data_IF_009718328433
#
_entry.id   IF_009718328433
#
_cell.length_a   1.000
_cell.length_b   1.000
_cell.length_c   1.000
_cell.angle_alpha   90.00
_cell.angle_beta   90.00
_cell.angle_gamma   90.00
#
_symmetry.space_group_name_H-M   'P 1'
#
loop_
_entity.id
_entity.type
_entity.pdbx_description
1 polymer ?
#
# COMPACT_ATOMS: atom_id res chain seq x y z
N UNK A 1 9.92 -48.49 -24.43
CA UNK A 1 10.32 -47.90 -25.90
C UNK A 1 11.96 -47.24 -25.38
N UNK A 2 12.84 -47.89 -26.07
CA UNK A 2 14.27 -47.37 -26.01
C UNK A 2 14.57 -45.83 -26.63
N UNK A 3 14.61 -45.22 -25.67
CA UNK A 3 15.16 -43.82 -26.53
C UNK A 3 16.62 -44.23 -26.34
N UNK A 4 17.03 -44.30 -27.56
CA UNK A 4 18.51 -44.18 -28.52
C UNK A 4 19.26 -43.23 -28.07
N UNK A 5 20.49 -42.92 -27.67
CA UNK A 5 21.90 -42.15 -27.16
C UNK A 5 21.81 -41.32 -28.36
N UNK A 6 21.42 -40.45 -28.87
CA UNK A 6 22.00 -39.86 -29.98
C UNK A 6 23.37 -39.92 -29.60
N UNK A 7 24.22 -40.58 -30.37
CA UNK A 7 25.69 -40.46 -30.60
C UNK A 7 26.28 -39.34 -32.04
N UNK A 8 26.79 -38.22 -30.92
CA UNK A 8 27.22 -37.38 -32.10
C UNK A 8 26.57 -35.56 -31.87
N UNK A 9 26.04 -35.85 -30.57
CA UNK A 9 26.22 -34.29 -30.96
C UNK A 9 27.18 -33.43 -29.70
N UNK A 10 27.68 -32.32 -29.90
CA UNK A 10 28.63 -32.00 -29.46
C UNK A 10 28.32 -30.60 -28.76
N UNK A 11 29.07 -31.04 -27.42
CA UNK A 11 28.54 -30.13 -26.32
C UNK A 11 29.06 -28.70 -25.87
N UNK A 12 27.92 -27.91 -25.96
CA UNK A 12 28.78 -26.17 -25.70
C UNK A 12 28.32 -25.82 -24.95
N UNK A 13 29.33 -25.38 -24.11
CA UNK A 13 29.74 -23.92 -22.61
C UNK A 13 29.04 -23.02 -23.06
N UNK A 14 27.97 -22.56 -23.27
CA UNK A 14 27.63 -21.25 -23.63
C UNK A 14 26.89 -20.59 -22.09
N UNK A 15 28.08 -19.56 -22.01
CA UNK A 15 27.62 -18.39 -20.95
C UNK A 15 25.62 -17.59 -21.01
N UNK A 16 25.13 -17.71 -19.97
CA UNK A 16 23.89 -17.32 -20.05
C UNK A 16 23.43 -15.84 -20.87
N UNK A 17 24.34 -14.53 -20.49
CA UNK A 17 24.25 -13.80 -21.84
C UNK A 17 24.61 -14.22 -22.97
N UNK A 18 25.41 -15.29 -23.09
CA UNK A 18 25.50 -15.33 -24.48
C UNK A 18 24.41 -16.67 -25.55
N UNK A 19 23.52 -16.82 -24.61
CA UNK A 19 22.61 -18.12 -24.53
C UNK A 19 21.64 -17.89 -26.47
N UNK A 20 21.21 -16.22 -26.41
CA UNK A 20 20.38 -16.07 -27.67
C UNK A 20 21.20 -15.92 -29.22
N UNK A 21 22.66 -15.54 -29.09
CA UNK A 21 23.80 -15.82 -29.60
C UNK A 21 23.94 -17.28 -30.41
N UNK A 22 23.84 -17.83 -29.28
CA UNK A 22 24.33 -19.52 -29.86
C UNK A 22 23.00 -20.17 -30.39
N UNK A 23 21.94 -19.94 -29.54
CA UNK A 23 20.52 -20.24 -30.31
C UNK A 23 20.40 -19.85 -31.45
N UNK A 24 20.80 -18.50 -31.63
CA UNK A 24 20.77 -18.01 -33.22
C UNK A 24 21.57 -18.91 -33.98
N UNK A 25 22.69 -19.02 -33.61
CA UNK A 25 23.87 -19.56 -35.07
C UNK A 25 23.37 -21.26 -35.04
N UNK A 26 22.24 -21.93 -34.08
CA UNK A 26 21.94 -23.32 -34.13
C UNK A 26 21.87 -24.08 -32.90
N UNK A 27 22.28 -23.75 -31.89
CA UNK A 27 22.77 -24.31 -30.72
C UNK A 27 21.03 -24.54 -30.17
N UNK A 28 20.91 -25.51 -29.59
CA UNK A 28 19.96 -26.26 -28.75
C UNK A 28 20.06 -26.69 -26.79
N UNK A 29 19.40 -25.84 -26.25
CA UNK A 29 19.16 -26.39 -24.92
C UNK A 29 18.61 -27.85 -24.65
N UNK A 30 18.86 -28.66 -24.27
CA UNK A 30 18.80 -29.39 -23.28
C UNK A 30 18.11 -29.83 -22.61
N UNK A 31 17.06 -29.78 -21.71
CA UNK A 31 16.39 -29.89 -20.77
C UNK A 31 16.51 -30.58 -19.22
N UNK A 32 16.78 -31.68 -19.99
CA UNK A 32 17.01 -33.08 -19.34
C UNK A 32 18.59 -32.62 -18.76
N UNK A 33 19.19 -32.50 -19.27
CA UNK A 33 20.44 -32.46 -18.60
C UNK A 33 21.37 -30.79 -18.64
N UNK A 34 20.54 -30.04 -18.53
CA UNK A 34 21.03 -28.25 -18.59
C UNK A 34 22.08 -28.02 -19.06
N UNK A 35 22.22 -28.40 -20.68
CA UNK A 35 23.41 -27.74 -20.76
C UNK A 35 23.14 -27.39 -22.58
N UNK A 36 23.47 -26.82 -23.40
CA UNK A 36 23.66 -26.32 -24.49
C UNK A 36 24.18 -27.53 -25.07
N UNK A 37 23.67 -28.01 -26.93
CA UNK A 37 24.67 -28.95 -27.34
C UNK A 37 24.37 -28.79 -28.89
N UNK A 38 24.41 -28.67 -29.97
CA UNK A 38 25.06 -28.82 -31.45
C UNK A 38 24.05 -30.17 -31.85
N UNK A 39 23.17 -29.71 -32.50
CA UNK A 39 21.83 -30.79 -33.31
C UNK A 39 23.08 -31.43 -34.93
N UNK A 40 23.30 -32.53 -34.92
CA UNK A 40 23.98 -33.45 -35.98
C UNK A 40 23.66 -32.82 -37.30
N UNK A 41 23.23 -31.98 -37.91
CA UNK A 41 22.92 -31.31 -39.19
C UNK A 41 23.93 -30.41 -39.47
N UNK A 42 24.28 -29.35 -38.39
CA UNK A 42 24.92 -28.07 -38.57
C UNK A 42 26.38 -28.31 -39.20
N UNK A 43 26.45 -28.23 -40.21
CA UNK A 43 28.05 -28.78 -41.28
C UNK A 43 29.27 -27.96 -40.82
N UNK A 44 29.11 -26.16 -40.53
CA UNK A 44 30.08 -25.43 -40.13
C UNK A 44 30.11 -24.99 -38.21
N UNK A 45 31.00 -25.81 -37.74
CA UNK A 45 31.19 -25.63 -36.43
C UNK A 45 32.06 -24.29 -35.68
N UNK A 46 32.42 -23.93 -36.76
CA UNK A 46 33.90 -22.84 -36.67
C UNK A 46 33.59 -21.73 -35.64
N UNK A 47 31.84 -20.80 -36.27
CA UNK A 47 31.70 -20.02 -35.38
C UNK A 47 31.06 -20.82 -33.49
N UNK A 48 30.96 -21.83 -33.45
CA UNK A 48 30.48 -22.51 -32.03
C UNK A 48 31.73 -22.92 -31.35
N UNK A 49 33.10 -22.88 -31.75
CA UNK A 49 34.58 -23.26 -31.21
C UNK A 49 34.75 -22.37 -30.11
N UNK A 50 34.61 -21.43 -30.00
CA UNK A 50 34.27 -20.76 -28.91
C UNK A 50 33.61 -21.29 -27.02
N UNK A 51 32.84 -21.83 -27.53
CA UNK A 51 31.81 -22.78 -26.69
C UNK A 51 31.81 -24.04 -26.38
N UNK A 52 32.99 -24.51 -27.83
CA UNK A 52 33.40 -26.43 -27.69
C UNK A 52 33.99 -26.63 -26.47
N UNK A 53 33.65 -27.76 -25.61
CA UNK A 53 34.49 -28.38 -24.51
C UNK A 53 35.66 -29.26 -24.78
N UNK A 54 36.69 -28.96 -24.55
CA UNK A 54 37.86 -29.68 -25.07
C UNK A 54 37.44 -30.98 -23.92
N UNK A 55 37.70 -31.94 -24.58
CA UNK A 55 37.71 -33.64 -24.03
C UNK A 55 39.03 -33.65 -23.15
N UNK A 56 39.14 -33.49 -22.27
CA UNK A 56 40.32 -34.28 -21.10
C UNK A 56 39.86 -33.77 -20.07
N UNK A 57 38.80 -34.45 -18.78
CA UNK A 57 38.83 -34.98 -17.82
C UNK A 57 37.51 -35.79 -17.03
N UNK A 58 37.73 -36.83 -17.02
CA UNK A 58 36.64 -37.47 -16.84
C UNK A 58 36.08 -37.90 -15.09
N UNK A 59 34.71 -37.68 -15.30
CA UNK A 59 33.60 -37.98 -13.80
C UNK A 59 33.70 -39.29 -13.49
N UNK A 60 32.84 -39.69 -12.46
CA UNK A 60 32.40 -38.60 -11.22
C UNK A 60 32.14 -38.47 -9.78
N UNK A 61 32.13 -37.42 -9.61
CA UNK A 61 30.94 -37.32 -7.59
C UNK A 61 30.47 -35.91 -7.25
N UNK A 62 29.91 -36.23 -6.59
CA UNK A 62 28.81 -35.21 -6.07
C UNK A 62 29.67 -33.60 -5.46
N UNK A 63 29.54 -32.34 -5.90
CA UNK A 63 29.89 -31.55 -6.21
C UNK A 63 29.99 -31.08 -4.15
N UNK A 64 31.24 -31.66 -3.64
CA UNK A 64 31.77 -30.73 -2.50
C UNK A 64 32.48 -29.65 -3.16
N UNK A 65 32.55 -28.74 -2.26
CA UNK A 65 32.88 -27.10 -2.49
C UNK A 65 33.70 -26.45 -3.68
N UNK A 66 34.00 -25.43 -4.18
CA UNK A 66 35.16 -25.06 -5.09
C UNK A 66 35.59 -24.36 -3.38
N UNK A 67 37.08 -24.64 -3.78
CA UNK A 67 37.93 -23.98 -2.91
C UNK A 67 38.99 -23.70 -4.06
N UNK A 68 39.66 -22.37 -3.70
CA UNK A 68 40.81 -21.97 -4.30
C UNK A 68 41.01 -21.15 -5.85
N UNK A 69 39.98 -20.17 -5.91
CA UNK A 69 40.83 -18.89 -6.43
C UNK A 69 41.54 -18.17 -5.07
N UNK A 70 43.20 -17.85 -5.26
CA UNK A 70 43.97 -17.76 -4.31
C UNK A 70 43.40 -16.73 -3.66
N UNK A 71 41.91 -16.19 -3.37
CA UNK A 71 42.10 -15.33 -1.64
C UNK A 71 42.55 -15.61 -0.43
N UNK A 72 43.22 -14.70 -0.82
CA UNK A 72 43.85 -14.16 0.38
C UNK A 72 43.19 -14.63 1.80
N UNK A 73 43.67 -15.73 2.69
CA UNK A 73 43.02 -16.23 3.97
C UNK A 73 42.34 -14.75 4.24
N UNK A 74 41.06 -14.90 4.41
CA UNK A 74 40.54 -14.13 5.14
C UNK A 74 40.32 -14.24 5.95
N UNK A 75 40.95 -13.69 7.00
CA UNK A 75 40.87 -13.54 8.66
C UNK A 75 39.37 -12.83 9.27
N UNK A 76 38.44 -14.30 9.03
CA UNK A 76 37.52 -13.28 9.40
C UNK A 76 37.21 -13.09 11.30
N UNK A 77 36.35 -11.78 11.29
CA UNK A 77 36.43 -11.14 12.49
C UNK A 77 34.72 -11.00 13.12
N UNK A 78 34.80 -11.23 14.72
CA UNK A 78 33.68 -10.71 15.54
C UNK A 78 33.44 -9.80 16.24
N UNK A 79 33.28 -8.84 15.05
CA UNK A 79 32.80 -7.88 15.58
C UNK A 79 31.36 -7.32 16.06
N UNK A 80 31.56 -7.00 17.24
CA UNK A 80 29.94 -6.62 17.90
C UNK A 80 29.74 -4.78 17.31
N UNK A 81 27.71 -5.14 17.59
CA UNK A 81 27.38 -3.79 16.42
C UNK A 81 27.96 -2.75 16.85
N UNK A 82 28.04 -2.27 17.80
CA UNK A 82 28.46 -1.15 18.69
C UNK A 82 30.31 -0.85 18.23
N UNK A 83 31.01 -1.98 17.68
CA UNK A 83 32.10 -1.60 17.36
C UNK A 83 32.34 -1.54 15.95
N UNK A 84 31.35 -1.61 15.09
CA UNK A 84 31.32 -1.76 13.61
C UNK A 84 32.36 -0.50 12.86
N UNK A 85 32.19 0.74 13.57
CA UNK A 85 32.92 1.77 13.09
C UNK A 85 34.36 1.71 13.35
N UNK A 86 35.05 1.17 14.58
CA UNK A 86 36.38 1.00 14.88
C UNK A 86 36.72 -0.16 14.30
N UNK A 87 36.00 -1.26 13.55
CA UNK A 87 36.78 -2.37 13.21
C UNK A 87 36.50 -2.17 11.98
N UNK A 88 35.91 -1.40 10.98
CA UNK A 88 36.01 -0.97 9.79
C UNK A 88 37.24 0.23 9.55
N UNK A 89 37.69 1.00 10.40
CA UNK A 89 38.15 2.12 11.15
C UNK A 89 39.76 1.82 10.82
N UNK A 90 39.70 0.14 11.26
CA UNK A 90 40.94 -0.37 11.22
C UNK A 90 41.26 -1.53 10.24
N UNK A 91 40.17 -1.23 9.12
CA UNK A 91 40.46 -1.57 8.06
C UNK A 91 39.75 -3.40 7.83
N UNK A 92 38.13 -3.75 8.41
CA UNK A 92 37.67 -4.64 8.38
C UNK A 92 36.44 -4.31 7.36
N UNK A 93 36.35 -5.06 6.16
CA UNK A 93 35.24 -4.90 5.37
C UNK A 93 34.18 -6.57 5.43
N UNK A 94 32.83 -5.60 4.77
CA UNK A 94 31.83 -7.16 4.82
C UNK A 94 31.78 -8.05 4.00
N UNK A 95 32.15 -9.24 4.31
CA UNK A 95 31.28 -10.03 3.04
C UNK A 95 29.79 -10.38 3.26
N UNK A 96 29.28 -9.94 2.40
CA UNK A 96 27.73 -10.14 2.16
C UNK A 96 27.28 -11.38 1.71
N UNK A 97 28.12 -12.60 1.31
CA UNK A 97 27.80 -13.84 1.24
C UNK A 97 27.87 -14.42 2.63
N UNK A 98 28.76 -14.24 3.44
CA UNK A 98 29.12 -15.03 4.49
C UNK A 98 28.40 -13.76 5.57
N UNK A 99 27.87 -13.21 5.22
CA UNK A 99 27.56 -12.19 6.57
C UNK A 99 28.31 -12.08 7.78
N UNK A 100 29.52 -11.77 7.48
CA UNK A 100 30.40 -11.71 8.59
C UNK A 100 31.56 -10.31 8.12
N UNK A 101 32.33 -10.18 9.19
CA UNK A 101 33.35 -8.96 8.79
C UNK A 101 34.84 -9.83 8.79
N UNK A 102 35.60 -9.26 7.70
CA UNK A 102 36.60 -9.52 7.70
C UNK A 102 38.00 -9.10 7.51
N UNK A 103 39.10 -9.49 7.64
CA UNK A 103 40.19 -8.08 7.65
C UNK A 103 40.70 -7.75 6.16
N UNK A 104 40.25 -6.67 5.68
CA UNK A 104 41.21 -6.38 4.33
C UNK A 104 42.40 -6.30 4.31
N UNK A 105 43.11 -6.57 3.19
CA UNK A 105 44.69 -6.56 2.67
C UNK A 105 45.42 -5.55 3.37
N UNK A 106 44.83 -4.06 3.51
CA UNK A 106 45.91 -2.99 3.69
C UNK A 106 44.83 -3.11 5.74
N UNK A 107 44.68 -3.58 5.93
CA UNK A 107 43.99 -3.63 7.75
C UNK A 107 45.39 -3.59 8.52
N UNK A 108 45.15 -2.59 9.44
CA UNK A 108 45.71 -2.45 10.49
C UNK A 108 45.96 -4.23 11.77
N UNK A 109 46.25 -5.12 11.75
CA UNK A 109 46.57 -6.40 12.51
C UNK A 109 46.00 -6.21 13.68
N UNK A 110 47.31 -5.55 14.12
CA UNK A 110 47.09 -4.94 15.84
C UNK A 110 46.06 -4.65 16.24
N UNK A 111 45.49 -3.52 15.55
CA UNK A 111 44.12 -3.18 15.92
C UNK A 111 43.02 -4.41 15.77
N UNK A 112 43.08 -4.81 15.12
CA UNK A 112 42.14 -6.01 14.25
C UNK A 112 41.99 -7.35 15.59
N UNK A 113 43.42 -7.64 16.43
CA UNK A 113 43.57 -8.67 17.42
C UNK A 113 42.15 -8.48 18.50
N UNK A 114 41.76 -7.95 18.67
CA UNK A 114 40.51 -7.48 19.87
C UNK A 114 39.27 -8.70 19.13
N UNK A 115 39.06 -8.44 17.77
CA UNK A 115 37.89 -8.76 16.84
C UNK A 115 38.52 -10.64 16.50
N UNK A 116 39.43 -10.90 16.58
CA UNK A 116 39.84 -12.48 16.43
C UNK A 116 38.89 -13.08 17.24
N UNK A 117 38.24 -14.44 16.23
CA UNK A 117 37.57 -15.16 16.99
C UNK A 117 37.96 -15.69 18.67
N UNK A 118 39.54 -15.83 18.82
CA UNK A 118 40.11 -16.29 19.42
C UNK A 118 40.22 -15.77 20.86
N UNK A 119 39.95 -13.77 20.63
CA UNK A 119 40.61 -13.37 21.10
C UNK A 119 38.97 -12.61 22.10
N UNK A 120 38.23 -12.91 21.00
CA UNK A 120 36.09 -12.71 21.96
C UNK A 120 36.04 -13.31 22.78
N UNK A 121 36.36 -13.17 23.90
CA UNK A 121 35.64 -13.97 24.95
C UNK A 121 34.11 -13.67 24.45
N UNK A 122 33.15 -15.07 24.92
CA UNK A 122 32.28 -15.19 24.36
C UNK A 122 31.56 -14.35 25.12
N UNK A 123 30.91 -13.27 25.13
CA UNK A 123 30.62 -12.44 25.90
C UNK A 123 29.30 -12.51 25.06
N UNK A 124 28.45 -13.01 25.10
CA UNK A 124 26.71 -12.64 24.82
C UNK A 124 26.32 -12.29 25.54
N UNK A 125 26.79 -10.49 25.60
CA UNK A 125 25.72 -9.54 26.21
C UNK A 125 24.41 -10.08 26.16
N UNK A 126 23.51 -9.83 27.49
CA UNK A 126 22.31 -10.44 27.47
C UNK A 126 21.43 -10.08 25.85
N UNK A 127 21.28 -11.16 25.24
CA UNK A 127 20.19 -10.83 24.43
C UNK A 127 18.89 -9.83 24.44
N UNK A 128 19.08 -8.55 24.24
CA UNK A 128 17.64 -7.72 24.98
C UNK A 128 16.80 -8.55 24.38
N UNK A 129 15.76 -8.98 25.21
CA UNK A 129 14.35 -9.49 24.88
C UNK A 129 13.44 -8.94 23.16
N UNK A 130 12.96 -9.66 22.91
CA UNK A 130 11.89 -9.20 21.46
C UNK A 130 11.26 -7.87 22.17
N UNK A 131 10.42 -7.81 23.17
CA UNK A 131 10.06 -6.90 24.20
C UNK A 131 10.87 -5.89 24.18
N UNK A 132 12.22 -5.53 24.34
CA UNK A 132 12.92 -4.52 24.74
C UNK A 132 13.51 -3.78 22.94
N UNK A 133 13.76 -5.00 22.83
CA UNK A 133 14.05 -4.72 20.42
C UNK A 133 12.67 -3.51 20.11
N UNK A 134 11.37 -4.22 20.79
CA UNK A 134 10.40 -3.62 20.06
C UNK A 134 9.98 -2.31 21.11
N UNK A 135 10.44 -1.70 22.28
CA UNK A 135 10.41 -0.95 23.37
C UNK A 135 11.24 -0.20 22.39
N UNK A 136 12.34 -0.57 22.23
CA UNK A 136 13.16 0.77 21.16
C UNK A 136 12.23 0.80 20.06
N UNK A 137 11.91 0.24 19.40
CA UNK A 137 11.02 0.53 18.00
C UNK A 137 9.93 1.71 18.45
N UNK A 138 9.31 1.27 19.19
CA UNK A 138 8.17 2.21 20.04
C UNK A 138 8.59 3.45 20.24
N UNK A 139 10.14 3.34 20.74
CA UNK A 139 10.66 5.11 20.85
C UNK A 139 11.26 5.64 19.71
N UNK A 140 11.79 4.82 18.62
CA UNK A 140 11.99 5.79 17.55
C UNK A 140 11.33 6.20 16.82
N UNK A 141 10.29 6.06 16.80
CA UNK A 141 8.78 6.58 16.20
C UNK A 141 7.86 8.05 17.12
N UNK A 142 8.48 8.05 18.27
CA UNK A 142 7.83 8.83 19.21
C UNK A 142 6.53 8.66 20.63
N UNK A 143 6.92 7.09 20.37
CA UNK A 143 5.97 6.50 21.64
C UNK A 143 6.63 6.43 23.12
N UNK A 144 6.15 6.77 23.98
CA UNK A 144 6.26 6.83 25.41
C UNK A 144 6.27 5.83 25.86
N UNK A 145 7.26 4.56 25.75
CA UNK A 145 6.82 3.38 26.83
C UNK A 145 7.47 3.24 27.95
N UNK A 146 6.23 3.03 29.21
CA UNK A 146 6.20 3.47 30.13
C UNK A 146 5.41 2.17 30.82
N UNK A 147 5.39 1.97 32.57
CA UNK A 147 5.07 0.69 32.61
C UNK A 147 4.63 -0.27 32.22
N UNK A 148 3.95 -1.36 31.70
CA UNK A 148 3.24 -2.28 31.52
C UNK A 148 3.87 -2.47 29.74
N UNK A 149 3.60 -1.10 29.09
CA UNK A 149 4.14 -1.41 27.22
C UNK A 149 5.83 -1.33 27.44
N UNK A 150 5.89 -2.56 25.97
CA UNK A 150 5.18 -3.18 25.00
C UNK A 150 4.40 -4.31 25.87
N UNK A 151 3.38 -4.33 25.56
CA UNK A 151 2.68 -5.92 25.80
C UNK A 151 2.30 -6.87 24.49
N UNK A 152 2.89 -7.49 24.60
CA UNK A 152 3.78 -8.30 23.25
C UNK A 152 2.10 -9.56 22.83
N UNK A 153 1.19 -9.45 23.13
CA UNK A 153 -0.51 -10.28 23.20
C UNK A 153 -0.91 -10.61 21.72
N UNK A 154 -0.37 -9.76 20.89
CA UNK A 154 -1.12 -9.97 19.89
C UNK A 154 -2.44 -9.36 19.77
N UNK A 155 -2.84 -8.08 20.50
CA UNK A 155 -4.34 -7.31 20.82
C UNK A 155 -3.71 -5.99 20.63
N UNK A 156 -4.08 -5.07 20.34
CA UNK A 156 -4.16 -3.52 19.74
C UNK A 156 -4.10 -2.94 21.65
N UNK A 157 -3.44 -2.51 21.73
CA UNK A 157 -2.91 -1.29 22.63
C UNK A 157 -2.61 -0.10 22.62
N UNK A 158 -3.30 0.75 23.17
CA UNK A 158 -2.80 2.50 22.92
C UNK A 158 -1.73 2.76 24.07
N UNK A 159 -1.19 3.46 23.57
CA UNK A 159 0.62 4.23 24.09
C UNK A 159 0.53 5.61 23.76
N UNK A 160 0.90 6.11 25.18
CA UNK A 160 1.46 7.84 24.71
C UNK A 160 2.30 8.26 23.77
N UNK A 161 2.40 9.45 23.20
CA UNK A 161 3.52 9.69 22.32
C UNK A 161 4.06 11.19 22.66
N UNK A 162 4.81 11.59 22.57
CA UNK A 162 6.22 12.53 22.70
C UNK A 162 5.24 13.75 22.76
N UNK A 163 4.97 14.98 24.16
CA UNK A 163 4.06 16.00 23.56
C UNK A 163 2.68 15.68 24.02
N UNK A 164 2.47 15.02 24.59
CA UNK A 164 0.58 14.49 25.67
C UNK A 164 1.07 13.80 26.34
N UNK A 165 0.00 14.65 27.43
CA UNK A 165 -0.35 14.61 28.77
C UNK A 165 -0.31 12.38 28.50
N UNK A 166 0.44 12.31 29.67
CA UNK A 166 0.42 10.44 29.82
C UNK A 166 -0.93 10.25 29.77
N UNK A 167 -1.42 9.06 28.93
CA UNK A 167 -2.55 8.34 29.54
C UNK A 167 -2.34 6.77 29.02
N UNK A 168 -2.72 5.82 29.44
CA UNK A 168 -2.74 4.50 29.54
C UNK A 168 -4.19 3.70 28.81
N UNK A 169 -4.99 5.00 28.26
CA UNK A 169 -6.14 4.29 27.84
C UNK A 169 -6.43 5.15 26.38
N UNK A 170 -5.95 6.23 26.54
CA UNK A 170 -6.35 7.41 24.85
C UNK A 170 -5.14 8.09 24.77
N UNK A 171 -4.10 7.45 24.77
CA UNK A 171 -2.68 7.88 24.07
C UNK A 171 -2.72 8.06 22.64
N UNK A 172 -2.09 8.93 21.64
CA UNK A 172 -2.19 8.88 20.27
C UNK A 172 -1.51 7.93 19.58
N UNK A 173 -0.82 7.39 20.55
CA UNK A 173 0.09 6.02 19.49
C UNK A 173 -0.83 4.65 19.76
N UNK A 174 -0.93 3.62 18.92
CA UNK A 174 -1.51 2.31 19.56
C UNK A 174 -0.67 1.67 18.46
N UNK A 175 0.22 0.16 18.84
CA UNK A 175 0.37 -0.64 18.34
C UNK A 175 -0.13 -2.10 18.74
N UNK A 176 0.92 -3.04 17.75
CA UNK A 176 0.44 -5.04 17.85
C UNK A 176 2.10 -5.33 18.14
N UNK A 177 1.90 -5.97 19.24
CA UNK A 177 3.43 -6.62 19.26
C UNK A 177 2.81 -8.43 19.23
N UNK A 178 3.81 -9.00 18.66
CA UNK A 178 3.47 -10.63 18.67
C UNK A 178 4.67 -10.96 19.20
N UNK A 179 4.65 -12.21 20.10
CA UNK A 179 5.61 -13.27 20.31
C UNK A 179 5.50 -14.56 19.77
N UNK A 180 4.29 -15.05 19.14
CA UNK A 180 4.29 -15.57 18.48
C UNK A 180 4.78 -16.23 16.98
N UNK A 181 5.96 -17.60 16.78
CA UNK A 181 6.34 -17.43 15.65
C UNK A 181 7.52 -17.18 15.37
N UNK A 182 7.83 -15.30 14.72
CA UNK A 182 8.78 -14.54 14.91
C UNK A 182 8.37 -13.36 14.98
N UNK A 183 8.95 -12.74 16.56
CA UNK A 183 8.41 -11.57 17.21
C UNK A 183 8.38 -10.61 16.78
N UNK A 184 6.81 -10.06 16.12
CA UNK A 184 6.66 -9.17 14.79
C UNK A 184 5.92 -8.01 15.71
N UNK A 185 6.00 -6.84 15.23
CA UNK A 185 4.97 -5.45 15.28
C UNK A 185 4.85 -4.50 14.77
N UNK A 186 3.52 -4.37 14.88
CA UNK A 186 2.79 -2.87 13.72
C UNK A 186 3.00 -2.00 14.64
N UNK A 187 3.40 -0.40 14.60
CA UNK A 187 3.11 0.71 15.09
C UNK A 187 2.68 1.86 14.71
N UNK A 188 1.76 2.35 15.25
CA UNK A 188 1.34 3.90 14.43
C UNK A 188 1.20 5.30 15.37
N UNK A 189 2.22 6.04 15.08
CA UNK A 189 1.60 7.33 15.66
C UNK A 189 0.35 7.95 15.15
N UNK A 190 -0.36 8.01 15.84
CA UNK A 190 -1.64 9.02 15.04
C UNK A 190 -1.07 10.67 14.96
N UNK A 191 -0.57 10.82 16.15
CA UNK A 191 -0.05 12.51 15.95
C UNK A 191 0.90 13.02 14.58
N UNK A 192 1.97 12.01 14.41
CA UNK A 192 2.71 12.37 13.09
C UNK A 192 2.65 11.91 11.83
N UNK A 193 1.51 10.46 11.74
CA UNK A 193 0.98 9.79 10.59
C UNK A 193 1.96 8.89 10.78
N UNK A 194 3.68 8.68 11.26
CA UNK A 194 4.14 7.55 11.25
C UNK A 194 3.91 6.53 11.81
N UNK A 195 4.00 5.38 10.93
CA UNK A 195 4.19 4.05 11.11
C UNK A 195 5.45 2.99 10.92
N UNK A 196 5.35 2.05 11.58
CA UNK A 196 6.29 0.85 11.45
C UNK A 196 5.76 -0.55 11.59
N UNK A 197 6.06 -1.23 10.56
CA UNK A 197 6.94 -2.78 10.96
C UNK A 197 7.89 -3.38 11.48
N UNK A 198 7.93 -3.56 12.50
CA UNK A 198 8.98 -4.40 13.44
C UNK A 198 8.97 -6.10 13.41
N UNK A 199 10.24 -6.35 13.68
CA UNK A 199 10.52 -7.94 14.05
C UNK A 199 11.88 -8.12 14.20
N UNK A 200 11.83 -8.68 15.03
CA UNK A 200 13.38 -9.11 15.96
C UNK A 200 14.70 -9.69 15.14
N UNK A 201 15.68 -9.47 15.40
CA UNK A 201 17.28 -9.67 14.83
C UNK A 201 17.43 -10.61 15.51
N UNK A 202 16.70 -11.99 16.36
CA UNK A 202 17.81 -12.61 17.18
C UNK A 202 17.03 -14.01 16.72
N UNK A 203 16.05 -13.85 16.36
CA UNK A 203 14.84 -15.04 16.67
C UNK A 203 15.23 -15.92 15.39
N UNK A 204 15.73 -17.34 15.12
CA UNK A 204 16.03 -17.76 13.94
C UNK A 204 15.54 -19.33 14.48
N UNK A 205 14.14 -19.35 13.86
CA UNK A 205 13.56 -20.56 13.93
C UNK A 205 13.84 -21.91 13.39
N UNK A 206 13.86 -22.82 13.27
CA UNK A 206 14.17 -24.00 12.18
C UNK A 206 13.02 -23.54 11.39
N UNK A 207 13.43 -24.35 10.14
CA UNK A 207 12.46 -24.70 9.11
C UNK A 207 10.64 -25.07 8.97
N UNK A 208 10.72 -26.02 10.21
CA UNK A 208 10.01 -27.12 10.54
C UNK A 208 8.81 -26.35 11.52
N UNK A 209 9.55 -25.19 12.81
CA UNK A 209 8.54 -24.60 13.37
C UNK A 209 8.11 -23.66 12.49
N UNK A 210 9.09 -22.53 12.15
CA UNK A 210 8.67 -21.46 10.97
C UNK A 210 6.89 -22.22 10.23
N UNK A 211 7.58 -23.09 9.24
CA UNK A 211 5.95 -23.72 8.88
C UNK A 211 4.70 -24.05 9.74
N UNK A 212 4.90 -24.68 10.74
CA UNK A 212 3.88 -24.67 11.71
C UNK A 212 3.54 -23.26 12.24
N UNK A 213 4.41 -22.88 12.17
CA UNK A 213 3.43 -21.29 12.88
C UNK A 213 3.29 -20.41 12.20
N UNK A 214 3.08 -20.53 10.98
CA UNK A 214 2.95 -19.56 9.48
C UNK A 214 1.74 -20.37 9.93
N UNK A 215 1.28 -21.46 9.53
CA UNK A 215 0.10 -22.43 9.75
C UNK A 215 -0.52 -21.96 10.42
N UNK A 216 -0.40 -21.85 11.74
CA UNK A 216 -1.10 -21.28 12.78
C UNK A 216 -1.43 -19.96 12.88
N UNK A 217 -0.71 -18.92 12.43
CA UNK A 217 -1.34 -17.48 12.01
C UNK A 217 -2.15 -17.52 10.60
N UNK A 218 -2.06 -18.42 9.84
CA UNK A 218 -2.72 -18.09 8.70
C UNK A 218 -4.46 -18.50 8.97
N UNK A 219 -4.22 -19.26 10.20
CA UNK A 219 -5.52 -20.13 10.91
C UNK A 219 -6.29 -19.04 11.73
N UNK A 220 -5.28 -18.66 12.67
CA UNK A 220 -5.45 -16.98 13.23
C UNK A 220 -6.19 -16.46 12.69
N UNK A 221 -5.37 -16.17 11.25
CA UNK A 221 -5.94 -14.49 10.32
C UNK A 221 -7.18 -15.04 9.82
N UNK A 222 -7.30 -16.20 9.04
CA UNK A 222 -8.59 -16.55 8.65
C UNK A 222 -10.08 -16.77 9.77
N UNK A 223 -9.50 -17.27 11.30
CA UNK A 223 -10.27 -17.29 11.99
C UNK A 223 -11.38 -15.77 12.11
N UNK A 224 -9.92 -14.74 12.38
CA UNK A 224 -10.72 -13.26 12.95
C UNK A 224 -10.81 -12.56 11.67
N UNK A 225 -10.88 -13.09 10.50
CA UNK A 225 -11.14 -12.74 9.13
C UNK A 225 -12.74 -12.89 9.18
N UNK A 226 -13.44 -14.02 9.42
CA UNK A 226 -14.47 -14.63 9.58
C UNK A 226 -15.27 -14.27 10.70
N UNK A 227 -14.37 -14.25 11.51
CA UNK A 227 -15.48 -13.44 12.90
C UNK A 227 -15.67 -11.83 12.41
N UNK A 228 -15.05 -11.47 12.02
CA UNK A 228 -14.82 -9.50 11.64
C UNK A 228 -15.89 -9.60 10.21
N UNK A 229 -15.93 -10.62 9.45
CA UNK A 229 -16.90 -11.09 8.44
C UNK A 229 -18.29 -10.69 8.90
N UNK A 230 -18.70 -11.69 10.47
CA UNK A 230 -19.75 -11.88 10.14
C UNK A 230 -20.48 -10.84 11.03
N UNK A 231 -19.29 -10.50 12.21
CA UNK A 231 -19.69 -8.88 12.56
C UNK A 231 -20.55 -8.11 12.27
N UNK A 232 -19.43 -7.68 10.56
CA UNK A 232 -19.98 -6.59 9.90
C UNK A 232 -21.46 -7.38 9.43
N UNK A 233 -21.66 -8.22 9.08
CA UNK A 233 -22.77 -9.00 8.37
C UNK A 233 -23.92 -8.87 9.53
N UNK A 234 -23.57 -9.46 10.72
CA UNK A 234 -24.71 -9.14 11.59
C UNK A 234 -25.15 -7.51 12.33
N UNK A 235 -24.17 -6.33 11.62
CA UNK A 235 -24.13 -5.18 12.21
C UNK A 235 -24.59 -4.64 11.01
N UNK A 236 -24.65 -4.91 9.47
CA UNK A 236 -25.17 -4.44 8.43
C UNK A 236 -26.77 -4.63 8.48
N UNK A 237 -27.73 -6.31 8.64
CA UNK A 237 -28.52 -6.47 9.08
C UNK A 237 -29.59 -5.76 10.23
N UNK A 238 -28.57 -5.34 11.42
CA UNK A 238 -28.81 -4.53 12.21
C UNK A 238 -29.36 -2.65 11.97
N UNK A 239 -28.54 -2.16 11.35
CA UNK A 239 -28.45 -1.17 10.59
C UNK A 239 -29.26 -0.54 9.77
N UNK A 240 -29.98 -2.00 8.77
CA UNK A 240 -30.84 -1.81 7.77
C UNK A 240 -32.45 -1.83 8.52
N UNK A 241 -32.62 -2.54 9.54
CA UNK A 241 -33.53 -2.57 10.21
C UNK A 241 -33.99 -1.50 10.80
N UNK A 242 -32.98 -0.99 11.45
CA UNK A 242 -33.42 0.39 12.13
C UNK A 242 -33.40 1.60 10.94
N UNK A 243 -32.77 2.00 10.22
CA UNK A 243 -33.24 2.76 8.99
C UNK A 243 -34.38 2.11 8.13
N UNK A 244 -35.41 1.60 8.23
CA UNK A 244 -36.57 1.25 8.27
C UNK A 244 -37.51 2.09 9.37
N UNK A 245 -36.93 2.53 10.81
CA UNK A 245 -37.61 3.16 11.52
C UNK A 245 -37.55 4.81 11.19
N UNK A 246 -36.37 5.51 10.56
CA UNK A 246 -36.12 6.51 10.28
C UNK A 246 -37.20 7.07 9.23
N UNK A 247 -36.99 8.90 9.23
CA UNK A 247 -37.90 9.33 8.31
C UNK A 247 -37.36 10.28 7.09
N UNK A 248 -37.69 9.92 5.78
CA UNK A 248 -36.29 10.76 4.85
C UNK A 248 -36.65 12.31 5.15
N UNK A 249 -35.36 12.78 5.26
CA UNK A 249 -35.18 14.16 5.56
C UNK A 249 -35.72 15.36 4.14
N UNK A 250 -37.17 15.87 4.84
CA UNK A 250 -37.77 16.24 4.09
C UNK A 250 -37.73 18.03 4.63
N UNK A 251 -36.73 18.46 5.08
CA UNK A 251 -36.35 19.67 5.68
C UNK A 251 -34.90 19.93 6.40
N UNK A 252 -34.19 20.62 6.30
CA UNK A 252 -32.58 20.87 6.77
C UNK A 252 -32.65 20.21 8.21
N UNK A 253 -31.93 19.47 8.43
CA UNK A 253 -31.31 19.29 10.15
C UNK A 253 -30.31 19.84 10.19
N UNK A 254 -30.35 20.22 11.82
CA UNK A 254 -29.48 21.29 12.43
C UNK A 254 -27.96 21.25 11.72
N UNK A 255 -27.44 20.08 11.52
CA UNK A 255 -26.43 19.65 10.60
C UNK A 255 -26.74 20.08 9.64
N UNK A 256 -27.27 20.12 8.28
CA UNK A 256 -27.62 20.63 7.57
C UNK A 256 -27.64 22.37 7.23
N UNK A 257 -28.54 22.70 8.30
CA UNK A 257 -28.27 24.07 8.44
C UNK A 257 -26.85 24.53 9.22
N UNK A 258 -26.17 24.31 9.87
CA UNK A 258 -24.79 24.97 9.81
C UNK A 258 -24.01 24.41 8.78
N UNK A 259 -24.16 23.14 7.98
CA UNK A 259 -23.15 22.97 6.60
C UNK A 259 -23.97 24.19 5.76
N UNK A 260 -24.80 24.59 5.80
CA UNK A 260 -25.75 25.40 4.40
C UNK A 260 -25.82 24.44 3.47
N UNK A 261 -26.35 23.31 3.72
CA UNK A 261 -26.11 22.34 2.63
C UNK A 261 -28.14 22.10 2.33
N UNK A 262 -28.53 21.79 1.28
CA UNK A 262 -30.39 21.26 1.29
C UNK A 262 -30.24 19.51 1.82
N UNK A 263 -31.78 19.16 2.07
CA UNK A 263 -32.00 18.08 1.86
C UNK A 263 -31.88 17.07 0.61
N UNK A 264 -31.20 15.82 0.73
CA UNK A 264 -31.20 14.93 -0.57
C UNK A 264 -31.51 13.69 -0.26
N UNK A 265 -32.23 12.96 -1.63
CA UNK A 265 -32.71 12.22 -1.30
C UNK A 265 -31.58 10.83 -0.85
N UNK A 266 -32.37 9.51 -0.09
CA UNK A 266 -31.45 8.53 0.25
C UNK A 266 -31.05 9.48 1.84
N UNK A 267 -30.94 10.36 2.33
CA UNK A 267 -30.66 10.90 3.82
C UNK A 267 -31.93 10.71 4.40
N UNK A 268 -31.92 10.64 5.74
CA UNK A 268 -32.64 10.47 6.92
C UNK A 268 -32.28 10.72 8.34
N UNK A 269 -33.86 10.98 8.92
CA UNK A 269 -33.78 11.91 10.46
C UNK A 269 -34.45 11.06 11.32
N UNK A 270 -33.98 11.24 12.70
CA UNK A 270 -35.12 10.86 13.64
C UNK A 270 -36.56 11.17 13.39
N UNK A 271 -37.56 10.95 14.33
CA UNK A 271 -38.67 11.38 14.12
C UNK A 271 -39.15 13.58 14.88
N UNK A 272 -38.08 13.76 15.36
CA UNK A 272 -37.86 15.06 16.12
C UNK A 272 -37.34 16.19 14.65
N UNK A 273 -36.77 15.17 13.51
CA UNK A 273 -35.90 16.10 12.52
C UNK A 273 -34.67 17.24 13.13
N UNK A 274 -33.61 16.39 14.00
CA UNK A 274 -32.59 16.88 14.48
C UNK A 274 -31.29 16.29 14.18
N UNK A 275 -31.52 14.60 14.06
CA UNK A 275 -30.11 14.32 13.48
C UNK A 275 -30.39 13.90 12.65
N UNK A 276 -29.05 13.84 12.25
CA UNK A 276 -28.97 13.04 9.91
C UNK A 276 -28.36 11.70 9.85
N UNK A 277 -29.24 10.75 9.32
CA UNK A 277 -28.74 9.54 9.41
C UNK A 277 -28.27 9.21 7.41
N UNK A 278 -26.54 9.24 7.13
CA UNK A 278 -26.40 8.92 6.33
C UNK A 278 -26.19 7.13 6.12
N UNK A 279 -26.63 6.49 5.27
CA UNK A 279 -26.20 5.14 4.52
C UNK A 279 -25.11 4.82 4.39
N UNK A 280 -24.52 3.98 4.12
CA UNK A 280 -23.32 3.64 3.71
C UNK A 280 -23.44 2.29 2.67
N UNK A 281 -23.61 2.27 1.71
CA UNK A 281 -23.54 0.79 0.90
C UNK A 281 -21.87 0.75 -0.29
N UNK A 282 -22.45 -0.68 -0.77
CA UNK A 282 -20.92 -0.91 -1.54
C UNK A 282 -21.90 -0.30 -2.48
N UNK A 283 -20.71 -1.29 -3.79
CA UNK A 283 -21.53 -0.90 -5.46
C UNK A 283 -22.62 -1.34 -5.47
N UNK A 284 -22.80 -2.73 -5.06
CA UNK A 284 -24.36 -3.52 -4.82
C UNK A 284 -25.74 -2.69 -4.39
N UNK A 285 -25.39 -1.84 -3.53
CA UNK A 285 -26.32 -1.47 -3.00
C UNK A 285 -26.64 -2.21 -1.36
N UNK A 286 -26.32 -2.93 -1.02
CA UNK A 286 -25.97 -3.25 0.04
C UNK A 286 -25.56 -2.26 1.61
N UNK A 287 -26.63 -2.07 2.20
CA UNK A 287 -25.96 -1.45 3.20
C UNK A 287 -25.16 -2.09 4.30
N UNK A 288 -23.82 -1.42 4.61
CA UNK A 288 -23.23 -2.01 5.49
C UNK A 288 -22.93 -1.48 6.87
N UNK A 289 -23.35 0.01 6.32
CA UNK A 289 -22.90 0.60 7.40
C UNK A 289 -24.06 1.92 7.54
N UNK A 290 -23.95 2.93 8.67
CA UNK A 290 -24.61 4.27 8.79
C UNK A 290 -23.91 5.52 9.47
N UNK A 291 -23.68 6.73 8.85
CA UNK A 291 -23.08 8.02 9.19
C UNK A 291 -24.48 8.69 10.02
N UNK A 292 -24.32 8.41 11.82
CA UNK A 292 -24.88 8.96 12.35
C UNK A 292 -24.40 10.41 13.12
N UNK A 293 -25.25 11.77 12.41
CA UNK A 293 -24.88 12.55 12.95
C UNK A 293 -25.49 13.21 14.06
N UNK A 294 -25.00 13.83 15.17
CA UNK A 294 -25.88 14.24 16.38
C UNK A 294 -26.56 15.64 15.96
N UNK A 295 -26.83 16.15 17.03
CA UNK A 295 -27.59 17.83 17.11
C UNK A 295 -26.48 18.88 16.96
N UNK A 296 -24.88 18.22 17.95
CA UNK A 296 -23.81 18.89 18.02
C UNK A 296 -23.24 18.56 16.70
N UNK A 297 -23.30 18.30 15.55
CA UNK A 297 -22.47 17.89 14.29
C UNK A 297 -21.60 16.54 14.76
N UNK A 298 -21.64 15.88 16.16
CA UNK A 298 -20.61 14.47 16.04
C UNK A 298 -20.72 13.93 15.28
N UNK A 299 -20.20 13.13 14.18
CA UNK A 299 -20.34 11.91 13.27
C UNK A 299 -19.65 10.66 13.85
N UNK A 300 -20.53 9.45 13.79
CA UNK A 300 -20.05 8.40 14.31
C UNK A 300 -20.38 7.23 12.65
N UNK A 301 -20.03 6.18 12.99
CA UNK A 301 -20.21 4.87 12.13
C UNK A 301 -20.81 3.71 13.14
N UNK A 302 -22.05 2.80 12.50
CA UNK A 302 -21.75 1.97 13.36
C UNK A 302 -20.81 0.82 13.85
N UNK A 303 -20.63 1.02 15.19
CA UNK A 303 -19.38 0.26 15.41
C UNK A 303 -19.62 -1.78 14.77
N UNK A 304 -18.66 -1.74 14.45
CA UNK A 304 -18.22 -3.68 14.18
C UNK A 304 -18.71 -3.30 12.91
N UNK A 305 -19.47 -2.62 12.23
CA UNK A 305 -19.54 -2.20 11.02
C UNK A 305 -18.16 -2.12 9.78
N UNK A 306 -18.56 -2.39 8.14
CA UNK A 306 -17.60 -2.72 7.27
C UNK A 306 -17.99 -0.77 6.62
N UNK A 307 -16.99 0.60 6.80
CA UNK A 307 -17.11 1.38 5.92
C UNK A 307 -16.66 1.35 4.84
N UNK A 308 -15.20 0.39 5.02
CA UNK A 308 -13.83 0.39 3.95
C UNK A 308 -14.81 -0.06 2.63
N UNK A 309 -14.79 0.95 1.29
CA UNK A 309 -15.46 0.53 0.39
C UNK A 309 -16.48 1.07 -0.08
N UNK A 310 -17.20 1.48 1.37
CA UNK A 310 -18.58 1.83 1.28
C UNK A 310 -18.81 3.60 0.63
N UNK A 311 -20.04 4.03 0.71
CA UNK A 311 -19.99 5.54 -0.09
C UNK A 311 -21.40 5.63 0.36
N UNK A 312 -21.94 7.17 0.09
CA UNK A 312 -23.44 7.13 -0.07
C UNK A 312 -23.17 7.82 -1.21
N UNK A 313 -24.14 7.32 -2.19
CA UNK A 313 -24.21 8.20 -3.59
C UNK A 313 -25.61 9.18 -3.67
N UNK A 314 -25.13 10.29 -4.17
CA UNK A 314 -26.21 11.29 -3.33
C UNK A 314 -27.11 11.48 -4.93
N UNK A 315 -28.44 11.59 -4.68
CA UNK A 315 -29.65 11.29 -5.86
C UNK A 315 -29.48 9.43 -6.11
N UNK A 316 -28.99 8.69 -5.53
CA UNK A 316 -29.04 6.81 -6.03
C UNK A 316 -27.87 6.47 -6.73
N UNK A 317 -27.99 5.46 -6.71
CA UNK A 317 -26.83 4.25 -7.56
C UNK A 317 -27.95 4.41 -9.00
N UNK A 318 -28.76 4.23 -9.17
CA UNK A 318 -29.57 4.82 -10.48
C UNK A 318 -29.27 5.90 -11.40
N UNK A 319 -29.26 6.88 -10.39
CA UNK A 319 -28.41 8.87 -10.73
C UNK A 319 -26.93 8.45 -11.31
N UNK A 320 -26.38 7.73 -10.22
CA UNK A 320 -24.92 7.62 -10.22
C UNK A 320 -24.42 6.87 -10.84
N UNK A 321 -25.05 5.71 -11.88
CA UNK A 321 -25.16 4.87 -13.71
C UNK A 321 -25.40 5.74 -14.27
N UNK A 322 -25.98 7.03 -14.36
CA UNK A 322 -26.50 7.75 -15.33
C UNK A 322 -25.37 8.90 -15.58
N UNK A 323 -25.32 9.36 -14.54
CA UNK A 323 -24.12 10.50 -14.61
C UNK A 323 -23.13 10.41 -15.71
N UNK A 324 -22.63 11.51 -16.04
CA UNK A 324 -21.34 11.35 -16.83
C UNK A 324 -20.03 11.35 -16.38
N UNK A 325 -19.59 11.43 -15.30
CA UNK A 325 -18.68 11.05 -14.78
C UNK A 325 -18.88 10.55 -12.89
N UNK A 326 -17.62 10.16 -12.42
CA UNK A 326 -18.04 10.13 -11.38
C UNK A 326 -17.33 11.12 -10.07
N UNK A 327 -18.05 11.85 -9.65
CA UNK A 327 -17.67 12.73 -8.47
C UNK A 327 -17.72 12.51 -7.28
N UNK A 328 -16.50 11.99 -6.47
CA UNK A 328 -16.25 11.51 -5.30
C UNK A 328 -15.72 12.39 -4.35
N UNK A 329 -16.68 12.82 -3.06
CA UNK A 329 -16.24 13.67 -2.64
C UNK A 329 -15.38 13.23 -0.92
N UNK A 330 -15.05 13.79 0.06
CA UNK A 330 -14.31 13.18 0.94
C UNK A 330 -15.06 12.76 2.23
N UNK A 331 -16.09 14.11 2.06
CA UNK A 331 -17.34 14.27 3.46
C UNK A 331 -18.58 14.45 2.39
N UNK A 332 -19.73 14.24 2.95
CA UNK A 332 -21.02 14.30 2.93
C UNK A 332 -21.70 15.26 2.71
N UNK A 333 -20.84 16.46 2.86
CA UNK A 333 -21.58 18.32 3.29
C UNK A 333 -20.81 18.29 1.29
N UNK A 334 -19.30 18.37 1.35
CA UNK A 334 -18.41 18.51 0.05
C UNK A 334 -19.30 17.62 -0.61
N UNK A 335 -19.50 16.37 -1.20
CA UNK A 335 -20.82 15.65 -2.19
C UNK A 335 -21.68 16.22 -2.76
N UNK A 336 -22.54 16.88 -1.38
CA UNK A 336 -23.59 17.19 -1.45
C UNK A 336 -23.61 18.76 -2.06
N UNK A 337 -22.91 19.94 -1.97
CA UNK A 337 -22.08 20.87 -2.38
C UNK A 337 -21.98 21.07 -3.96
N UNK A 338 -21.10 19.57 -4.12
CA UNK A 338 -20.90 19.25 -5.67
C UNK A 338 -21.99 18.65 -6.62
N UNK A 339 -22.40 17.98 -5.96
CA UNK A 339 -23.99 17.58 -6.41
C UNK A 339 -25.13 18.34 -7.13
N UNK A 340 -25.25 19.88 -5.82
CA UNK A 340 -26.35 20.85 -6.38
C UNK A 340 -25.45 22.25 -7.47
N UNK A 341 -24.16 21.68 -7.59
CA UNK A 341 -23.38 22.63 -8.77
C UNK A 341 -23.40 22.00 -10.11
N UNK A 342 -23.03 20.27 -9.97
CA UNK A 342 -23.06 19.97 -11.13
C UNK A 342 -24.21 19.55 -11.52
N UNK A 343 -25.34 19.13 -10.86
CA UNK A 343 -26.75 18.68 -11.10
C UNK A 343 -27.07 17.25 -11.47
N UNK A 344 -25.66 16.54 -11.52
CA UNK A 344 -25.92 15.22 -11.63
C UNK A 344 -24.93 14.31 -9.90
N UNK A 345 -25.85 12.69 -9.83
CA UNK A 345 -25.41 12.43 -8.98
C UNK A 345 -24.05 12.23 -8.68
N UNK A 346 -23.33 12.99 -7.34
CA UNK A 346 -22.22 12.77 -6.56
C UNK A 346 -21.78 11.47 -5.48
N UNK A 347 -20.60 11.46 -5.14
CA UNK A 347 -20.32 10.18 -4.31
C UNK A 347 -19.91 11.23 -2.53
N UNK A 348 -20.20 10.30 -1.56
CA UNK A 348 -19.80 10.86 -0.28
C UNK A 348 -18.54 9.53 -0.29
N UNK A 349 -17.22 9.77 0.25
CA UNK A 349 -16.56 8.57 0.61
C UNK A 349 -16.36 8.69 2.03
N UNK A 350 -17.14 9.26 2.94
CA UNK A 350 -17.00 9.81 4.27
C UNK A 350 -15.33 10.34 5.01
N UNK A 351 -14.56 9.96 4.80
CA UNK A 351 -13.17 10.61 4.74
C UNK A 351 -12.06 10.05 3.72
N UNK A 352 -11.03 10.50 4.41
CA UNK A 352 -9.90 10.55 3.07
C UNK A 352 -9.22 9.82 3.08
N UNK A 353 -9.18 8.38 4.02
CA UNK A 353 -9.07 6.99 4.46
C UNK A 353 -9.49 6.21 3.24
N UNK A 354 -10.86 6.54 2.77
CA UNK A 354 -12.12 5.77 2.35
C UNK A 354 -12.03 6.21 0.97
N UNK A 355 -11.17 7.43 0.42
CA UNK A 355 -11.27 8.05 -0.92
C UNK A 355 -11.16 6.44 -1.62
N UNK A 356 -9.97 6.20 -1.82
CA UNK A 356 -9.07 5.05 -2.27
C UNK A 356 -9.57 3.91 -2.74
N UNK A 357 -10.27 3.27 -1.58
CA UNK A 357 -11.30 1.80 -1.88
C UNK A 357 -12.63 2.39 -2.20
N UNK A 358 -13.15 3.23 -1.93
CA UNK A 358 -14.34 3.65 -2.75
C UNK A 358 -14.20 3.74 -4.47
N UNK A 359 -12.95 4.81 -4.68
CA UNK A 359 -12.70 5.39 -5.91
C UNK A 359 -12.25 3.63 -6.85
N UNK A 360 -11.60 3.13 -6.25
CA UNK A 360 -11.10 1.42 -7.12
C UNK A 360 -12.84 0.95 -6.81
N UNK A 361 -13.54 0.59 -6.28
CA UNK A 361 -14.90 -0.50 -6.62
C UNK A 361 -15.17 0.50 -7.63
N UNK A 362 -15.76 1.96 -7.15
CA UNK A 362 -16.73 2.52 -8.82
C UNK A 362 -15.59 2.21 -9.85
N UNK A 363 -14.70 2.33 -9.83
CA UNK A 363 -14.06 2.22 -11.28
C UNK A 363 -14.00 0.89 -11.88
N UNK A 364 -14.04 0.07 -11.10
CA UNK A 364 -14.22 -1.74 -11.27
C UNK A 364 -15.59 -1.41 -11.93
N UNK A 365 -16.76 -1.02 -11.31
CA UNK A 365 -17.80 -1.05 -11.56
C UNK A 365 -18.44 -0.01 -12.88
N UNK A 366 -18.02 0.96 -12.98
CA UNK A 366 -18.02 1.72 -14.28
C UNK A 366 -16.80 2.15 -14.43
N UNK A 367 -15.99 0.89 -15.73
CA UNK A 367 -14.61 1.41 -15.58
C UNK A 367 -14.43 2.38 -17.21
N UNK A 368 -15.95 2.44 -17.80
CA UNK A 368 -15.56 3.58 -19.01
C UNK A 368 -15.90 4.76 -18.67
N UNK A 369 -16.48 5.32 -17.15
CA UNK A 369 -16.96 6.78 -16.61
C UNK A 369 -15.32 7.08 -16.56
N UNK A 370 -15.13 8.44 -16.54
CA UNK A 370 -13.76 9.37 -15.76
C UNK A 370 -14.41 9.81 -14.45
N UNK A 371 -13.55 9.65 -13.62
CA UNK A 371 -13.18 9.69 -12.38
C UNK A 371 -12.68 11.13 -11.87
N UNK A 372 -13.50 12.49 -10.75
CA UNK A 372 -12.99 13.28 -10.13
C UNK A 372 -12.55 12.90 -8.87
N UNK A 373 -11.55 13.14 -7.75
CA UNK A 373 -11.93 12.98 -6.54
C UNK A 373 -11.76 14.48 -5.87
N UNK A 374 -12.75 14.91 -5.28
CA UNK A 374 -12.78 16.13 -4.56
C UNK A 374 -12.08 15.62 -3.29
N UNK A 375 -10.83 16.31 -2.94
CA UNK A 375 -9.95 15.92 -1.53
C UNK A 375 -10.01 17.56 -0.79
N UNK A 376 -9.84 17.06 0.46
CA UNK A 376 -10.15 18.62 1.55
C UNK A 376 -8.54 19.00 1.20
N UNK A 377 -8.18 20.41 1.75
CA UNK A 377 -6.93 21.38 1.61
C UNK A 377 -6.77 21.34 2.78
N UNK A 378 -6.03 20.67 3.60
CA UNK A 378 -5.87 20.32 5.15
C UNK A 378 -4.79 21.07 5.71
N UNK A 379 -4.82 22.28 5.20
CA UNK A 379 -3.52 23.25 5.37
C UNK A 379 -3.12 23.36 6.71
N UNK A 380 -4.37 23.11 7.99
CA UNK A 380 -3.96 23.37 9.17
C UNK A 380 -3.33 22.35 9.63
N UNK A 381 -3.39 21.08 9.45
CA UNK A 381 -2.91 19.90 9.41
C UNK A 381 -1.36 19.55 8.55
N UNK A 382 -0.92 20.57 8.15
CA UNK A 382 0.29 20.57 6.93
C UNK A 382 0.61 21.31 7.90
N UNK A 383 0.60 22.30 8.34
CA UNK A 383 0.93 23.73 9.39
C UNK A 383 1.62 22.92 10.89
N UNK A 384 1.14 21.89 11.44
CA UNK A 384 0.98 21.42 12.50
C UNK A 384 1.55 20.04 12.63
N UNK A 385 1.64 19.15 11.76
CA UNK A 385 1.81 17.68 11.77
C UNK A 385 2.95 17.60 10.16
N UNK A 386 2.58 18.92 9.85
CA UNK A 386 3.67 18.38 8.01
C UNK A 386 2.92 17.47 7.25
N UNK A 387 1.83 16.91 7.47
CA UNK A 387 0.80 16.39 6.34
C UNK A 387 -0.32 17.03 5.97
N UNK A 388 -0.60 16.88 4.99
CA UNK A 388 -2.32 17.15 3.92
C UNK A 388 -3.00 16.36 4.04
N UNK A 389 -3.34 15.12 4.83
CA UNK A 389 -4.30 13.78 4.40
C UNK A 389 -5.14 14.30 3.53
N UNK A 390 -5.74 14.75 3.38
CA UNK A 390 -6.99 14.68 2.42
C UNK A 390 -6.55 15.32 1.23
N UNK A 391 -5.44 16.07 0.92
CA UNK A 391 -4.60 16.06 -0.55
C UNK A 391 -4.05 15.30 -0.73
N UNK A 392 -3.07 14.38 0.19
CA UNK A 392 -2.44 12.97 -0.44
C UNK A 392 -3.12 11.53 -0.73
N UNK A 393 -4.58 11.38 -0.22
CA UNK A 393 -5.02 10.56 -0.35
C UNK A 393 -5.72 11.08 -1.31
N UNK A 394 -6.40 12.24 -1.82
CA UNK A 394 -7.45 12.45 -3.31
C UNK A 394 -6.27 12.10 -4.30
N UNK A 395 -5.11 12.58 -4.44
CA UNK A 395 -4.26 12.27 -5.26
C UNK A 395 -3.60 10.70 -5.56
N UNK A 396 -3.54 10.24 -4.03
CA UNK A 396 -3.45 8.46 -4.02
C UNK A 396 -4.56 7.78 -5.31
N UNK A 397 -5.66 8.30 -4.97
CA UNK A 397 -7.35 7.61 -5.30
C UNK A 397 -6.77 7.88 -6.94
N UNK A 398 -7.13 9.11 -7.14
CA UNK A 398 -7.03 9.52 -8.50
C UNK A 398 -6.31 9.20 -9.28
N UNK A 399 -4.71 9.00 -8.89
CA UNK A 399 -3.76 8.07 -9.65
C UNK A 399 -4.08 6.71 -9.92
N UNK A 400 -4.84 6.14 -8.89
CA UNK A 400 -5.04 4.64 -8.92
C UNK A 400 -6.06 4.30 -9.76
N UNK A 401 -6.93 5.27 -9.65
CA UNK A 401 -8.18 5.00 -10.89
C UNK A 401 -7.78 5.56 -12.39
N UNK A 402 -6.78 6.33 -12.14
CA UNK A 402 -6.66 6.58 -13.79
C UNK A 402 -7.53 8.52 -13.73
N UNK A 403 -7.64 8.76 -12.76
CA UNK A 403 -8.84 10.32 -12.86
C UNK A 403 -7.93 11.64 -12.12
N UNK A 404 -8.89 12.47 -12.30
CA UNK A 404 -8.26 13.60 -11.55
C UNK A 404 -8.52 13.77 -10.16
N UNK A 405 -7.28 14.54 -9.70
CA UNK A 405 -7.75 15.05 -8.49
C UNK A 405 -8.40 16.46 -8.33
N UNK A 406 -9.09 17.51 -7.68
CA UNK A 406 -9.00 18.67 -7.10
C UNK A 406 -9.51 19.01 -5.93
N UNK A 407 -8.82 20.34 -5.33
CA UNK A 407 -8.59 20.49 -3.96
C UNK A 407 -9.51 21.99 -4.17
N UNK A 408 -10.67 22.52 -3.06
CA UNK A 408 -10.90 23.64 -3.35
C UNK A 408 -9.64 24.51 -3.37
N UNK A 409 -9.78 26.33 -3.89
CA UNK A 409 -9.33 27.36 -3.95
C UNK A 409 -9.65 28.19 -3.41
N UNK A 410 -9.12 28.69 -2.12
CA UNK A 410 -10.19 29.63 -1.74
C UNK A 410 -9.26 30.96 -2.20
N UNK A 411 -10.29 32.22 -1.74
CA UNK A 411 -9.68 33.30 -1.80
C UNK A 411 -8.41 33.84 -1.28
N UNK A 412 -7.73 34.88 -1.73
CA UNK A 412 -6.10 34.97 -0.98
C UNK A 412 -6.49 35.51 0.62
N UNK A 413 -5.73 34.84 1.68
CA UNK A 413 -5.91 34.99 3.08
C UNK A 413 -6.95 34.71 3.65
N UNK A 414 -7.80 33.96 3.03
CA UNK A 414 -8.63 33.03 3.72
C UNK A 414 -8.03 32.02 4.72
N UNK A 415 -7.64 30.93 3.58
CA UNK A 415 -7.06 29.61 4.67
C UNK A 415 -5.71 30.43 5.32
N UNK A 416 -5.03 31.54 5.25
CA UNK A 416 -4.30 31.95 6.54
C UNK A 416 -4.49 32.52 7.85
N UNK A 417 -5.79 33.58 7.22
CA UNK A 417 -6.72 33.92 8.44
C UNK A 417 -7.12 32.17 9.48
N UNK A 418 -7.80 31.66 8.67
CA UNK A 418 -8.60 30.25 9.04
C UNK A 418 -8.74 29.06 8.97
N UNK A 419 -7.19 28.57 9.12
CA UNK A 419 -7.08 27.43 8.29
C UNK A 419 -7.75 26.55 7.90
N UNK A 420 -8.51 25.85 9.77
CA UNK A 420 -9.64 25.07 9.81
C UNK A 420 -10.81 25.55 9.32
N UNK A 421 -11.31 26.67 9.21
CA UNK A 421 -12.08 26.93 8.60
C UNK A 421 -12.57 27.19 7.12
N UNK A 422 -11.57 26.98 5.73
CA UNK A 422 -11.49 26.94 4.76
C UNK A 422 -10.87 25.70 4.42
N UNK A 423 -10.79 24.77 4.32
CA UNK A 423 -10.47 23.66 3.90
C UNK A 423 -11.38 22.37 2.76
N UNK A 424 -12.74 22.31 3.04
CA UNK A 424 -13.28 21.66 1.60
C UNK A 424 -14.34 22.79 0.78
N UNK A 425 -14.84 21.85 -0.46
CA UNK A 425 -16.06 22.64 -1.42
C UNK A 425 -17.11 23.08 -0.80
N UNK A 426 -17.68 22.40 0.60
CA UNK A 426 -18.46 23.03 1.27
C UNK A 426 -18.46 24.42 2.12
N UNK A 427 -17.26 24.52 2.42
CA UNK A 427 -16.60 26.08 3.08
C UNK A 427 -16.49 27.18 1.75
N UNK A 428 -15.81 26.40 0.69
CA UNK A 428 -16.14 27.52 -0.33
C UNK A 428 -17.05 27.70 -0.75
N UNK A 429 -18.18 27.30 -0.76
CA UNK A 429 -19.70 27.08 -1.16
C UNK A 429 -20.17 28.22 0.31
N UNK A 430 -19.86 28.45 1.25
CA UNK A 430 -20.57 28.90 2.53
C UNK A 430 -20.12 29.79 3.38
N UNK A 431 -18.82 29.94 3.24
CA UNK A 431 -17.54 30.73 3.59
C UNK A 431 -16.68 31.80 3.19
N UNK A 432 -16.16 31.10 1.74
CA UNK A 432 -15.69 32.10 1.11
C UNK A 432 -16.30 33.16 0.73
N UNK A 433 -15.81 34.28 -0.13
CA UNK A 433 -16.25 35.46 -0.66
C UNK A 433 -16.45 35.12 -2.10
N UNK A 434 -15.67 33.44 -2.36
CA UNK A 434 -16.39 33.29 -4.13
C UNK A 434 -18.05 32.52 -3.92
N UNK A 435 -18.17 31.93 -2.84
CA UNK A 435 -19.51 31.42 -2.50
C UNK A 435 -19.30 30.39 -3.53
N UNK A 436 -20.37 30.15 -3.80
CA UNK A 436 -21.51 29.13 -4.47
C UNK A 436 -20.36 29.19 -6.31
N UNK A 437 -20.49 30.42 -6.33
CA UNK A 437 -19.92 30.29 -7.92
C UNK A 437 -18.46 29.96 -7.80
N UNK A 438 -17.78 29.89 -7.28
CA UNK A 438 -16.13 29.71 -6.30
C UNK A 438 -16.54 28.34 -6.81
N UNK A 439 -17.37 27.42 -6.43
CA UNK A 439 -17.04 26.22 -6.97
C UNK A 439 -17.72 25.61 -7.85
N UNK A 440 -18.03 26.55 -8.87
CA UNK A 440 -19.12 26.22 -10.27
C UNK A 440 -17.96 26.26 -10.92
N UNK A 441 -17.44 27.48 -11.13
CA UNK A 441 -16.15 28.05 -11.56
C UNK A 441 -14.36 26.80 -11.44
N UNK A 442 -14.71 26.39 -10.30
CA UNK A 442 -13.70 25.25 -10.42
C UNK A 442 -13.86 24.32 -10.48
N UNK A 443 -14.98 23.74 -10.76
CA UNK A 443 -15.68 22.21 -10.65
C UNK A 443 -15.73 21.98 -11.83
N UNK A 444 -16.40 22.53 -11.93
CA UNK A 444 -17.59 22.71 -13.49
C UNK A 444 -16.55 22.37 -14.95
N UNK A 445 -15.86 23.23 -15.02
CA UNK A 445 -14.70 23.50 -15.81
C UNK A 445 -13.45 22.32 -15.42
N UNK A 446 -13.52 21.62 -14.88
CA UNK A 446 -12.50 20.66 -14.40
C UNK A 446 -13.07 19.45 -14.34
N UNK A 447 -14.67 19.29 -14.26
CA UNK A 447 -15.58 18.23 -14.95
C UNK A 447 -15.78 17.89 -16.41
N UNK A 448 -15.82 19.00 -17.05
CA UNK A 448 -16.07 18.78 -18.29
C UNK A 448 -14.63 18.50 -19.03
N UNK A 449 -13.60 19.44 -18.86
CA UNK A 449 -12.47 18.76 -19.25
C UNK A 449 -12.08 17.33 -19.04
N UNK A 450 -12.10 16.80 -17.84
CA UNK A 450 -12.16 15.31 -17.68
C UNK A 450 -12.86 14.09 -18.28
N UNK A 451 -14.14 14.91 -18.65
CA UNK A 451 -15.30 14.26 -19.54
C UNK A 451 -14.75 14.06 -21.06
N UNK A 452 -14.62 15.58 -21.43
CA UNK A 452 -14.06 15.29 -23.03
C UNK A 452 -12.88 14.87 -23.37
N UNK A 453 -11.75 14.32 -22.66
CA UNK A 453 -10.72 13.97 -22.41
C UNK A 453 -10.80 12.28 -22.72
N UNK A 454 -11.58 12.17 -21.62
CA UNK A 454 -12.18 10.70 -21.93
C UNK A 454 -13.06 10.59 -23.42
N UNK A 455 -13.88 11.29 -23.32
CA UNK A 455 -14.62 11.42 -24.44
C UNK A 455 -13.66 11.08 -26.22
N UNK A 456 -12.76 11.79 -25.75
CA UNK A 456 -11.64 11.94 -26.96
C UNK A 456 -10.65 10.74 -26.57
N UNK A 457 -10.27 9.90 -26.01
CA UNK A 457 -9.52 8.92 -25.63
C UNK A 457 -10.45 7.55 -26.28
N UNK A 458 -11.60 7.65 -25.56
CA UNK A 458 -12.43 6.21 -25.79
C UNK A 458 -12.43 6.36 -27.61
N UNK A 459 -12.49 7.17 -28.67
CA UNK A 459 -12.73 7.29 -29.79
C UNK A 459 -11.39 6.96 -30.56
N UNK A 460 -10.39 7.67 -29.84
CA UNK A 460 -8.84 7.82 -30.36
C UNK A 460 -8.19 5.97 -30.43
N UNK A 461 -8.36 5.55 -29.26
CA UNK A 461 -7.77 4.13 -28.59
C UNK A 461 -8.41 3.48 -30.05
N UNK A 462 -9.63 3.01 -30.62
CA UNK A 462 -10.27 1.98 -31.31
C UNK A 462 -9.31 2.35 -32.99
N UNK A 463 -9.69 3.48 -32.93
CA UNK A 463 -9.04 3.76 -34.27
C UNK A 463 -7.41 4.20 -34.37
N UNK A 464 -6.53 3.96 -33.23
CA UNK A 464 -5.12 3.71 -33.45
C UNK A 464 -4.74 2.36 -33.77
N UNK A 465 -5.79 1.43 -32.73
CA UNK A 465 -5.41 0.15 -32.95
C UNK A 465 -6.15 -0.13 -34.14
N UNK A 466 -6.68 -0.48 -34.61
CA UNK A 466 -7.17 -0.53 -35.88
C UNK A 466 -6.22 -0.29 -37.07
N UNK A 467 -6.12 0.74 -37.18
CA UNK A 467 -4.67 1.64 -37.58
C UNK A 467 -3.22 0.92 -37.55
N UNK A 468 -3.05 0.25 -36.62
CA UNK A 468 -1.75 -0.51 -36.20
C UNK A 468 -2.04 -1.84 -36.65
N UNK A 469 -2.90 -2.56 -36.40
CA UNK A 469 -3.36 -3.84 -37.18
C UNK A 469 -3.62 -3.98 -39.02
N UNK A 470 -4.25 -3.18 -39.47
CA UNK A 470 -4.03 -2.68 -40.99
C UNK A 470 -2.83 -2.29 -41.18
N UNK A 471 -1.98 -1.18 -40.49
CA UNK A 471 -0.59 -1.65 -40.58
C UNK A 471 0.27 -2.66 -40.93
N UNK A 472 0.06 -3.82 -39.47
CA UNK A 472 0.57 -5.17 -39.85
C UNK A 472 0.24 -6.24 -40.72
N UNK A 473 -1.21 -6.41 -40.93
CA UNK A 473 -1.52 -7.23 -42.17
C UNK A 473 -1.10 -6.73 -43.32
N UNK A 474 -0.83 -5.23 -43.80
CA UNK A 474 -0.19 -4.96 -44.93
C UNK A 474 1.42 -5.18 -44.74
N UNK A 475 2.11 -5.21 -43.60
CA UNK A 475 3.39 -5.48 -43.99
C UNK A 475 3.58 -7.28 -44.35
N UNK A 476 2.55 -8.10 -43.78
CA UNK A 476 2.43 -9.65 -43.62
C UNK A 476 2.44 -9.87 -45.13
N UNK A 477 1.53 -9.15 -45.69
CA UNK A 477 1.23 -9.22 -47.00
C UNK A 477 2.14 -9.12 -48.51
N UNK A 478 3.16 -7.89 -48.12
CA UNK A 478 4.14 -7.82 -49.22
C UNK A 478 5.57 -8.81 -48.89
N UNK A 479 5.93 -9.46 -48.27
CA UNK A 479 6.62 -9.84 -47.52
C UNK A 479 6.98 -11.69 -48.69
#
# INVERSE_FOLDING_TARGET
>A
MTTARRRGAERLDVPYHQKDEAKALGARWDRQEQSWFLPAGIKDIAPFAQWARNADTAAPERPTQPEKQRTQERQYLAVPYGERAAAKAAGALWDKAAKSWFAGAKADKSRLQRWLPENVPGQQGPAMSPRDEFAEALRSIGCVVNGEHPMMDGKKHRISVKGEKLSEKAGSGFYVGHLDGHPAGYVKNNKTGVEMKWKSKGYALDSEQKARLQAEAADKLQARTAEQERLQEQTAQRVAKQMAHLLPVIAPTTYMQTKGIEPQAGVFTDKEGRETYIPATDTDGKQWTMQYIQEDGTKRFAKDSRKEGCFHAIGGLDALAKAPALVIGEGYATASSLQQTLGFATVAAFDSGNLLPVAKALHAKFPDKPILIAGDDDRHLEATQGINPGRSKAEEAAKAVGGKALLPIFAPGEQAANPKGFADFNDLATKSVFGREGIERQVCSVVDEVIERHQVASVELPQQVEKREQRLRRAVKVG
#
